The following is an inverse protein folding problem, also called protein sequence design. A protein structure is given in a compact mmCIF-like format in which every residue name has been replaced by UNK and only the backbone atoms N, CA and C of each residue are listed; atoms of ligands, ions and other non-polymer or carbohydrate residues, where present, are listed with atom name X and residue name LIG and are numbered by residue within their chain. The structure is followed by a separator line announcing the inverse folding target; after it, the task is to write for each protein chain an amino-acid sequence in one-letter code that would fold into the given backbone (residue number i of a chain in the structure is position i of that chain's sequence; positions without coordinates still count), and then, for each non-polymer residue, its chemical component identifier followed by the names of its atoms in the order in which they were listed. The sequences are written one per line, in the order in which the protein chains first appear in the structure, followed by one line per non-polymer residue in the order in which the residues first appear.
data_IF_797168358750
#
_entry.id   IF_797168358750
#
_cell.length_a   1.000
_cell.length_b   1.000
_cell.length_c   1.000
_cell.angle_alpha   90.00
_cell.angle_beta   90.00
_cell.angle_gamma   90.00
#
_symmetry.space_group_name_H-M   'P 1'
#
loop_
_entity.id
_entity.type
_entity.pdbx_description
1 polymer ?
#
# COMPACT_ATOMS: atom_id res chain seq x y z
N UNK A 1 -35.68 19.00 -22.54
CA UNK A 1 -34.35 19.09 -22.70
C UNK A 1 -33.39 18.78 -24.14
N UNK A 2 -33.04 20.18 -24.41
CA UNK A 2 -32.62 21.00 -25.58
C UNK A 2 -31.60 19.91 -25.76
N UNK A 3 -30.97 19.51 -26.76
CA UNK A 3 -29.98 18.87 -27.77
C UNK A 3 -28.14 20.02 -27.31
N UNK A 4 -28.97 21.52 -27.04
CA UNK A 4 -27.78 21.58 -26.90
C UNK A 4 -27.62 22.08 -25.57
N UNK A 5 -28.51 22.13 -24.74
CA UNK A 5 -28.12 22.37 -23.17
C UNK A 5 -27.26 20.85 -22.56
N UNK A 6 -27.74 19.92 -23.48
CA UNK A 6 -26.92 18.35 -22.76
C UNK A 6 -25.23 18.43 -23.06
N UNK A 7 -25.33 19.07 -24.09
CA UNK A 7 -24.01 19.10 -25.01
C UNK A 7 -22.71 20.22 -24.03
N UNK A 8 -23.42 21.27 -23.58
CA UNK A 8 -22.72 22.28 -22.92
C UNK A 8 -22.72 21.60 -21.60
N UNK A 9 -23.82 20.66 -20.50
CA UNK A 9 -23.39 20.23 -19.22
C UNK A 9 -22.11 19.45 -19.35
N UNK A 10 -21.97 18.33 -20.68
CA UNK A 10 -21.23 17.34 -21.08
C UNK A 10 -20.05 17.71 -21.22
N UNK A 11 -19.87 18.79 -21.65
CA UNK A 11 -18.48 19.81 -21.99
C UNK A 11 -17.78 20.57 -20.84
N UNK A 12 -19.00 20.95 -19.93
CA UNK A 12 -18.77 21.53 -18.73
C UNK A 12 -18.05 20.80 -17.73
N UNK A 13 -18.78 19.04 -17.57
CA UNK A 13 -18.24 17.88 -16.93
C UNK A 13 -17.15 17.61 -17.33
N UNK A 14 -16.34 17.47 -18.31
CA UNK A 14 -15.42 17.24 -18.88
C UNK A 14 -14.21 17.84 -18.38
N UNK A 15 -14.36 19.06 -18.81
CA UNK A 15 -13.68 20.56 -18.35
C UNK A 15 -13.17 20.63 -16.47
N UNK A 16 -14.59 20.23 -15.90
CA UNK A 16 -14.39 20.07 -14.31
C UNK A 16 -13.44 18.62 -14.26
N UNK A 17 -13.89 17.72 -14.61
CA UNK A 17 -12.89 16.33 -14.75
C UNK A 17 -11.03 16.84 -14.91
N UNK A 18 -11.20 17.13 -16.03
CA UNK A 18 -9.80 17.34 -16.59
C UNK A 18 -9.03 18.22 -15.22
N UNK A 19 -9.66 19.67 -14.59
CA UNK A 19 -8.60 20.54 -13.71
C UNK A 19 -8.71 19.79 -12.34
N UNK A 20 -9.82 19.19 -11.91
CA UNK A 20 -9.85 18.33 -10.82
C UNK A 20 -8.36 16.73 -11.06
N UNK A 21 -8.40 16.05 -12.07
CA UNK A 21 -7.18 15.34 -12.15
C UNK A 21 -5.85 15.91 -12.26
N UNK A 22 -5.84 17.02 -12.90
CA UNK A 22 -4.52 18.03 -12.80
C UNK A 22 -3.96 18.34 -11.28
N UNK A 23 -5.30 18.67 -10.67
CA UNK A 23 -4.91 19.10 -9.24
C UNK A 23 -4.70 18.15 -8.71
N UNK A 24 -5.50 16.80 -8.55
CA UNK A 24 -4.88 15.95 -7.66
C UNK A 24 -3.53 15.30 -8.00
N UNK A 25 -2.98 14.92 -9.38
CA UNK A 25 -1.56 14.84 -9.85
C UNK A 25 -0.74 15.68 -9.13
N UNK A 26 -0.76 17.12 -8.90
CA UNK A 26 -0.01 17.54 -8.50
C UNK A 26 0.34 17.60 -6.86
N UNK A 27 -1.25 17.46 -6.21
CA UNK A 27 -1.55 17.22 -4.54
C UNK A 27 -0.35 15.96 -4.42
N UNK A 28 -1.04 14.59 -5.26
CA UNK A 28 -0.17 13.58 -4.83
C UNK A 28 1.42 13.52 -5.22
N UNK A 29 2.30 14.82 -6.30
CA UNK A 29 3.48 14.92 -6.23
C UNK A 29 4.04 15.69 -5.00
N UNK A 30 3.20 16.83 -4.58
CA UNK A 30 3.96 17.51 -3.08
C UNK A 30 3.58 16.36 -2.08
N UNK A 31 3.06 15.77 -1.59
CA UNK A 31 2.58 14.84 -0.64
C UNK A 31 4.14 13.66 -1.12
N UNK A 32 4.70 13.35 -1.97
CA UNK A 32 5.84 12.31 -2.31
C UNK A 32 7.44 13.34 -1.96
N UNK A 33 7.42 14.75 -2.09
CA UNK A 33 8.15 15.47 -1.80
C UNK A 33 8.53 16.09 -0.25
N UNK A 34 7.10 16.34 0.56
CA UNK A 34 7.26 16.73 1.71
C UNK A 34 7.44 15.02 2.55
N UNK A 35 8.46 14.74 3.04
CA UNK A 35 9.32 13.45 3.54
C UNK A 35 8.09 13.56 5.09
N UNK A 36 8.53 12.93 6.31
CA UNK A 36 7.95 12.63 7.46
C UNK A 36 8.51 14.00 8.59
N UNK A 37 7.71 14.77 7.85
CA UNK A 37 8.06 15.87 9.23
C UNK A 37 8.59 15.27 10.95
N UNK A 38 9.68 15.48 11.36
CA UNK A 38 10.05 15.09 12.59
C UNK A 38 9.09 15.20 13.73
N UNK A 39 8.95 14.29 14.20
CA UNK A 39 7.65 14.90 15.31
C UNK A 39 8.65 15.22 16.14
N UNK A 40 7.56 16.55 16.66
CA UNK A 40 8.16 16.78 17.97
C UNK A 40 8.10 16.03 18.83
N UNK A 41 8.95 16.09 20.07
CA UNK A 41 9.15 15.28 20.62
C UNK A 41 8.49 16.09 22.43
N UNK A 42 7.40 15.70 22.61
CA UNK A 42 6.28 16.72 23.45
C UNK A 42 5.24 15.72 24.01
N UNK A 43 5.49 14.92 25.10
CA UNK A 43 4.72 14.36 25.72
C UNK A 43 4.13 13.11 25.59
N UNK A 44 4.40 12.18 26.69
CA UNK A 44 3.90 11.02 26.95
C UNK A 44 2.05 10.52 26.47
N UNK A 45 1.84 9.61 25.58
CA UNK A 45 0.85 8.64 25.71
C UNK A 45 1.39 7.54 25.10
N UNK A 46 1.54 6.91 25.82
CA UNK A 46 1.99 4.82 25.39
C UNK A 46 1.05 4.35 24.61
N UNK A 47 1.19 4.55 23.13
CA UNK A 47 0.60 3.70 22.59
C UNK A 47 1.64 2.76 22.19
N UNK A 48 0.34 1.70 21.59
CA UNK A 48 1.15 -0.08 21.24
C UNK A 48 1.98 0.02 19.85
N UNK A 49 2.42 0.90 19.43
CA UNK A 49 3.45 0.65 18.28
C UNK A 49 4.68 0.94 19.20
N UNK A 50 5.20 1.43 20.17
CA UNK A 50 6.22 1.94 20.54
C UNK A 50 7.19 0.00 21.07
N UNK A 51 6.35 -0.67 21.09
CA UNK A 51 6.41 -2.10 22.06
C UNK A 51 6.75 -3.23 20.95
N UNK A 52 6.17 -2.73 19.79
CA UNK A 52 6.20 -3.64 18.71
C UNK A 52 7.43 -3.25 17.65
N UNK A 53 8.42 -2.30 17.92
CA UNK A 53 9.61 -1.67 17.46
C UNK A 53 10.72 -2.35 18.42
N UNK A 54 10.27 -2.52 18.95
CA UNK A 54 11.71 -3.05 20.55
C UNK A 54 11.92 -4.70 20.00
N UNK A 55 11.38 -5.04 20.15
CA UNK A 55 11.30 -6.02 20.19
C UNK A 55 12.39 -7.22 19.02
N UNK A 56 12.22 -6.46 18.04
CA UNK A 56 13.24 -7.06 16.72
C UNK A 56 15.13 -6.91 17.17
N UNK A 57 15.21 -6.16 17.81
CA UNK A 57 16.85 -6.50 18.46
C UNK A 57 16.61 -7.24 19.89
N UNK A 58 16.78 -8.50 19.96
CA UNK A 58 16.70 -9.38 21.27
C UNK A 58 17.96 -10.38 20.17
N UNK A 59 18.91 -10.49 19.82
CA UNK A 59 19.57 -11.71 19.65
C UNK A 59 21.22 -11.42 20.31
N UNK A 60 21.49 -11.97 21.46
CA UNK A 60 22.98 -11.49 21.74
C UNK A 60 24.30 -11.96 21.06
N UNK A 61 25.04 -11.06 20.47
CA UNK A 61 26.53 -11.34 21.19
C UNK A 61 27.45 -10.61 20.32
N UNK A 62 28.39 -10.02 21.53
CA UNK A 62 29.95 -9.68 21.56
C UNK A 62 30.40 -9.01 20.04
N UNK A 63 31.09 -7.72 20.70
CA UNK A 63 31.87 -7.25 20.06
C UNK A 63 32.12 -6.76 18.43
N UNK A 64 32.00 -5.40 18.62
CA UNK A 64 33.03 -4.89 17.24
C UNK A 64 32.70 -2.94 17.90
N UNK A 65 33.48 -2.78 19.37
CA UNK A 65 34.17 -0.94 19.29
C UNK A 65 34.28 -0.75 17.97
N UNK A 66 34.13 0.56 17.54
CA UNK A 66 34.78 1.66 16.93
C UNK A 66 35.54 0.94 15.43
N UNK A 67 34.80 1.46 14.32
CA UNK A 67 35.50 1.91 13.02
C UNK A 67 34.47 2.83 12.32
N UNK A 68 34.73 4.00 12.42
CA UNK A 68 33.95 5.42 11.87
C UNK A 68 35.17 5.64 10.97
N UNK A 69 35.25 5.15 10.10
CA UNK A 69 35.23 4.64 8.33
C UNK A 69 34.75 5.96 7.70
N UNK A 70 34.99 7.21 7.78
CA UNK A 70 35.00 8.59 6.35
C UNK A 70 34.54 7.78 5.29
N UNK A 71 33.65 7.36 5.01
CA UNK A 71 33.98 6.79 3.12
C UNK A 71 32.63 7.90 3.20
N UNK A 72 33.28 8.72 1.78
CA UNK A 72 31.93 9.56 0.70
C UNK A 72 31.19 8.39 0.15
N UNK A 73 29.80 8.01 0.81
CA UNK A 73 28.99 7.37 0.20
C UNK A 73 28.26 8.33 -0.96
N UNK A 74 28.78 8.12 -2.01
CA UNK A 74 27.62 8.55 -3.30
C UNK A 74 26.15 8.16 -2.48
N UNK A 75 25.59 9.48 -2.07
CA UNK A 75 24.11 8.72 -2.20
C UNK A 75 23.13 8.36 -3.24
N UNK A 76 23.54 7.28 -4.11
CA UNK A 76 23.15 6.41 -5.15
C UNK A 76 21.12 6.34 -4.17
N UNK A 77 20.76 7.78 -5.02
CA UNK A 77 19.14 7.39 -4.54
C UNK A 77 18.59 6.51 -4.46
N UNK A 78 18.93 5.21 -3.69
CA UNK A 78 18.12 4.04 -4.55
C UNK A 78 16.37 4.55 -4.78
N UNK A 79 15.81 3.88 -5.40
CA UNK A 79 14.63 3.64 -6.01
C UNK A 79 14.08 3.18 -4.74
N UNK A 80 13.32 4.41 -3.93
CA UNK A 80 12.62 3.99 -2.91
C UNK A 80 11.85 3.05 -3.32
N UNK A 81 11.38 1.55 -2.88
CA UNK A 81 11.01 0.71 -3.17
C UNK A 81 9.04 1.25 -2.68
N UNK A 82 8.29 1.99 -4.41
CA UNK A 82 7.82 2.62 -4.34
C UNK A 82 6.10 1.86 -4.01
N UNK A 83 5.55 1.94 -3.21
CA UNK A 83 4.37 1.16 -2.31
C UNK A 83 3.63 1.42 -3.04
N UNK A 84 2.85 0.68 -4.22
CA UNK A 84 1.59 1.11 -4.75
C UNK A 84 0.50 0.24 -4.41
N UNK A 85 -0.59 0.77 -3.97
CA UNK A 85 -1.65 -0.30 -3.45
C UNK A 85 -3.28 0.71 -4.04
N UNK A 86 -3.53 -0.50 -4.76
CA UNK A 86 -4.42 -0.27 -5.69
C UNK A 86 -6.17 -0.68 -4.88
N UNK A 87 -7.56 -0.10 -4.93
CA UNK A 87 -8.09 -0.08 -4.09
C UNK A 87 -9.28 -0.86 -4.96
N UNK A 88 -10.67 -1.42 -4.66
CA UNK A 88 -11.99 -1.59 -4.81
C UNK A 88 -12.50 -1.96 -3.82
N UNK A 89 -13.92 -2.42 -4.52
CA UNK A 89 -15.20 -2.63 -2.95
C UNK A 89 -14.87 -3.39 -2.32
N UNK A 90 -14.27 -4.79 -2.65
CA UNK A 90 -14.16 -6.02 -1.87
C UNK A 90 -12.55 -6.59 -1.62
N UNK A 91 -11.74 -5.36 -2.32
CA UNK A 91 -9.61 -6.30 -2.80
C UNK A 91 -9.38 -5.14 -2.53
N UNK A 92 -8.01 -5.00 -1.77
CA UNK A 92 -6.73 -4.16 -1.97
C UNK A 92 -5.72 -4.46 -2.23
N UNK A 93 -4.98 -4.30 -3.36
CA UNK A 93 -3.88 -4.97 -3.49
C UNK A 93 -2.44 -4.09 -3.64
N UNK A 94 -1.32 -4.22 -2.74
CA UNK A 94 -0.17 -3.60 -2.14
C UNK A 94 0.65 -4.27 -2.69
N UNK A 95 1.27 -3.42 -3.83
CA UNK A 95 2.83 -3.98 -4.44
C UNK A 95 4.34 -3.24 -3.66
N UNK A 96 4.82 -3.78 -3.22
CA UNK A 96 6.18 -3.38 -3.12
C UNK A 96 7.67 -4.15 -3.83
N UNK A 97 8.19 -3.57 -4.63
CA UNK A 97 9.41 -4.26 -5.47
C UNK A 97 8.24 -5.63 -6.02
N UNK A 98 8.96 -6.63 -5.56
CA UNK A 98 8.67 -8.32 -6.30
C UNK A 98 7.64 -8.78 -5.54
N UNK A 99 7.35 -8.25 -4.62
CA UNK A 99 6.32 -9.05 -3.18
C UNK A 99 4.67 -7.51 -3.45
N UNK A 100 4.22 -8.77 -3.96
CA UNK A 100 2.42 -8.46 -3.89
C UNK A 100 1.58 -8.98 -2.28
N UNK A 101 0.45 -8.31 -1.54
CA UNK A 101 -0.21 -8.47 -0.92
C UNK A 101 -1.44 -8.30 -1.48
N UNK A 102 -2.38 -8.79 -1.32
CA UNK A 102 -3.84 -9.21 -1.66
C UNK A 102 -4.96 -8.96 -0.64
N UNK A 103 -5.21 -8.51 -0.40
CA UNK A 103 -6.71 -8.81 0.67
C UNK A 103 -8.18 -8.65 0.13
N UNK A 104 -8.86 -9.70 0.43
CA UNK A 104 -10.07 -9.80 0.27
C UNK A 104 -11.15 -9.82 0.74
N UNK A 105 -12.19 -9.17 0.66
CA UNK A 105 -13.33 -9.25 1.68
C UNK A 105 -14.52 -8.80 1.25
N UNK A 106 -15.53 -10.34 1.18
CA UNK A 106 -16.75 -10.77 0.07
C UNK A 106 -17.45 -11.33 1.25
N UNK A 107 -18.70 -11.33 0.59
CA UNK A 107 -20.02 -12.19 1.45
C UNK A 107 -19.56 -13.43 0.88
N UNK A 108 -19.91 -14.84 1.98
CA UNK A 108 -19.50 -15.89 1.42
C UNK A 108 -19.94 -16.82 0.49
N UNK A 109 -19.25 -17.16 -0.07
CA UNK A 109 -20.03 -17.48 -1.33
C UNK A 109 -18.65 -18.94 -1.54
N UNK A 110 -19.42 -20.30 -1.88
CA UNK A 110 -18.84 -21.49 -1.72
C UNK A 110 -17.90 -21.32 -2.94
N UNK A 111 -16.33 -22.01 -3.02
CA UNK A 111 -15.42 -22.19 -3.86
C UNK A 111 -14.45 -20.66 -4.18
N UNK A 112 -14.86 -19.41 -3.61
CA UNK A 112 -14.50 -18.33 -3.99
C UNK A 112 -13.17 -18.13 -3.67
N UNK A 113 -12.14 -18.64 -2.47
CA UNK A 113 -11.10 -18.67 -2.33
C UNK A 113 -10.31 -19.86 -3.21
N UNK A 114 -10.87 -20.84 -3.90
CA UNK A 114 -10.67 -21.86 -4.52
C UNK A 114 -10.54 -20.99 -5.69
N UNK A 115 -11.49 -19.96 -6.66
CA UNK A 115 -11.52 -19.36 -7.73
C UNK A 115 -10.38 -18.17 -7.99
N UNK A 116 -10.09 -17.91 -6.45
CA UNK A 116 -8.82 -16.78 -6.66
C UNK A 116 -7.69 -17.50 -6.80
N UNK A 117 -7.29 -18.72 -6.22
CA UNK A 117 -6.09 -19.27 -6.39
C UNK A 117 -6.15 -19.64 -7.67
N UNK A 118 -6.82 -20.18 -8.91
CA UNK A 118 -6.66 -20.20 -9.93
C UNK A 118 -6.31 -19.20 -11.16
N UNK A 119 -7.00 -18.17 -10.11
CA UNK A 119 -6.67 -16.86 -11.01
C UNK A 119 -5.34 -16.36 -11.17
N UNK A 120 -4.65 -16.36 -9.29
CA UNK A 120 -3.13 -16.24 -9.55
C UNK A 120 -2.38 -17.19 -10.00
N UNK A 121 -2.45 -18.44 -10.25
CA UNK A 121 -1.90 -19.41 -10.60
C UNK A 121 -2.28 -19.58 -12.58
N UNK A 122 -3.34 -18.72 -13.01
CA UNK A 122 -3.33 -18.38 -14.13
C UNK A 122 -2.19 -17.46 -14.91
N UNK A 123 -2.27 -16.67 -13.44
CA UNK A 123 -0.91 -15.59 -13.78
C UNK A 123 0.20 -15.25 -12.96
N UNK A 124 0.67 -16.64 -13.16
CA UNK A 124 2.05 -16.70 -12.70
C UNK A 124 2.63 -16.37 -11.69
N UNK A 125 1.50 -16.29 -10.55
CA UNK A 125 2.06 -15.35 -8.95
C UNK A 125 2.00 -16.70 -8.44
N UNK A 126 3.35 -16.66 -7.72
CA UNK A 126 3.73 -17.65 -6.82
C UNK A 126 3.02 -17.18 -5.44
N UNK A 127 2.06 -18.21 -4.86
CA UNK A 127 1.23 -17.93 -3.45
C UNK A 127 2.29 -18.47 -2.38
N UNK A 128 2.97 -17.10 -1.55
CA UNK A 128 4.21 -17.49 -0.78
C UNK A 128 3.43 -17.90 0.80
N UNK A 129 2.03 -16.90 1.17
CA UNK A 129 1.29 -17.54 2.37
C UNK A 129 -0.39 -16.84 2.12
N UNK A 130 -0.96 -17.59 2.56
CA UNK A 130 -2.45 -16.82 2.43
C UNK A 130 -3.09 -17.38 3.97
N UNK A 131 -3.75 -16.16 4.57
CA UNK A 131 -4.51 -16.59 5.72
C UNK A 131 -5.91 -16.32 5.18
N UNK A 132 -6.69 -17.02 5.75
CA UNK A 132 -7.88 -17.51 5.74
C UNK A 132 -9.04 -17.59 6.94
N UNK A 133 -9.97 -16.11 6.59
CA UNK A 133 -10.87 -16.37 7.97
C UNK A 133 -12.29 -15.75 7.42
N UNK A 134 -13.23 -16.27 8.64
CA UNK A 134 -14.71 -16.33 8.27
C UNK A 134 -14.91 -15.08 9.24
N UNK A 135 -15.93 -14.16 8.99
CA UNK A 135 -16.17 -12.90 9.60
C UNK A 135 -17.78 -12.81 9.63
N UNK A 136 -18.61 -13.22 10.23
CA UNK A 136 -20.14 -12.86 10.28
C UNK A 136 -20.56 -13.83 9.17
N UNK A 137 -20.83 -12.81 7.84
CA UNK A 137 -21.50 -13.32 6.36
C UNK A 137 -20.33 -13.33 5.56
N UNK A 138 -19.20 -12.75 5.53
CA UNK A 138 -18.13 -12.14 5.36
C UNK A 138 -17.26 -13.23 5.18
N UNK A 139 -16.63 -13.54 4.00
CA UNK A 139 -14.64 -14.72 3.72
C UNK A 139 -13.79 -13.49 3.78
N UNK A 140 -12.71 -13.68 4.14
CA UNK A 140 -11.78 -12.88 4.47
C UNK A 140 -10.61 -13.37 3.82
N UNK A 141 -9.50 -13.35 2.94
CA UNK A 141 -8.68 -13.73 2.22
C UNK A 141 -7.23 -13.02 2.51
N UNK A 142 -6.06 -12.62 3.30
CA UNK A 142 -5.30 -12.00 3.00
C UNK A 142 -4.03 -12.95 2.82
N UNK A 143 -3.30 -12.69 1.03
CA UNK A 143 -2.83 -13.46 0.67
C UNK A 143 -0.89 -12.91 -0.26
N UNK A 144 0.01 -13.43 0.50
CA UNK A 144 0.81 -12.72 -0.26
C UNK A 144 1.83 -13.63 -1.51
N UNK A 145 2.18 -13.11 -2.17
CA UNK A 145 2.45 -13.63 -3.65
C UNK A 145 3.82 -13.10 -4.03
N UNK A 146 4.61 -13.66 -4.88
CA UNK A 146 5.63 -12.69 -6.35
C UNK A 146 5.30 -12.92 -7.23
#
# INVERSE_FOLDING_TARGET
ADKSTIVDEAVKHIQTLEKTLQKLQKQKLDRLQEGPNPIDLGHQDTSREAFMADQVLSGNDAAAKDLIIKSNSVTVAQPRLQFQTWTSSNVVLNICGKEAQISVCSPKKPGLFTSVCCILEKHYLEVISAHVSSQSNRSIFMIQAH
#
